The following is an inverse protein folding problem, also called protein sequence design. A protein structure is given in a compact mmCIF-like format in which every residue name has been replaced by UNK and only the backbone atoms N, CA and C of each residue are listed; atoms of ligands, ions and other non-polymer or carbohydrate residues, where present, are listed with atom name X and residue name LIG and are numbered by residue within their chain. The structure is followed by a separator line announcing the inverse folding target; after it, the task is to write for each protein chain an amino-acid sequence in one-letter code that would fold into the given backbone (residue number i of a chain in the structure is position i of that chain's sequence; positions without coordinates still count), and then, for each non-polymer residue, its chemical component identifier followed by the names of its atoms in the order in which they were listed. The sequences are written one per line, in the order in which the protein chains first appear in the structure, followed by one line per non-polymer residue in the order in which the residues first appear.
data_IF_338077221403
#
_entry.id   IF_338077221403
#
_cell.length_a   1.000
_cell.length_b   1.000
_cell.length_c   1.000
_cell.angle_alpha   90.00
_cell.angle_beta   90.00
_cell.angle_gamma   90.00
#
_symmetry.space_group_name_H-M   'P 1'
#
loop_
_entity.id
_entity.type
_entity.pdbx_description
1 polymer ?
#
# COMPACT_ATOMS: atom_id res chain seq x y z
N UNK A 1 5.03 5.76 -5.53
CA UNK A 1 4.20 6.89 -4.30
C UNK A 1 4.55 6.59 -3.17
N UNK A 2 4.62 7.07 -2.25
CA UNK A 2 4.96 7.03 -1.12
C UNK A 2 3.72 8.23 -0.20
N UNK A 3 3.20 7.43 1.25
CA UNK A 3 2.77 8.01 1.70
C UNK A 3 3.12 9.14 2.29
N UNK A 4 3.02 10.62 2.55
CA UNK A 4 3.60 11.59 2.88
C UNK A 4 3.31 11.50 4.91
N UNK A 5 2.42 11.27 4.78
CA UNK A 5 1.61 11.17 6.45
C UNK A 5 3.36 10.55 7.58
N UNK A 6 3.29 11.36 8.22
CA UNK A 6 4.16 10.94 9.14
C UNK A 6 4.00 9.83 10.06
N UNK A 7 4.92 8.69 9.67
CA UNK A 7 4.37 7.29 10.44
C UNK A 7 3.27 6.63 10.78
N UNK A 8 2.71 5.72 9.65
CA UNK A 8 1.74 5.04 9.65
C UNK A 8 1.46 3.46 9.99
N UNK A 9 2.23 3.37 11.44
CA UNK A 9 1.96 1.96 12.07
C UNK A 9 0.92 1.13 12.43
N UNK A 10 0.63 0.03 11.62
CA UNK A 10 -0.64 -0.84 12.03
C UNK A 10 -0.10 -1.69 12.96
N UNK A 11 -0.66 -2.43 13.54
CA UNK A 11 -0.52 -3.89 14.51
C UNK A 11 -0.73 -4.72 13.59
N UNK A 12 -1.95 -4.24 13.02
CA UNK A 12 -2.49 -5.12 11.94
C UNK A 12 -3.31 -4.58 11.00
N UNK A 13 -3.23 -5.32 9.54
CA UNK A 13 -3.69 -4.71 8.51
C UNK A 13 -3.81 -5.82 7.21
N UNK A 14 -5.28 -5.58 7.06
CA UNK A 14 -5.10 -5.91 5.57
C UNK A 14 -5.61 -4.90 4.32
N UNK A 15 -4.54 -5.05 3.72
CA UNK A 15 -4.19 -4.51 2.40
C UNK A 15 -5.22 -4.95 0.93
N UNK A 16 -5.96 -4.90 0.42
CA UNK A 16 -6.91 -4.89 -0.65
C UNK A 16 -6.85 -3.98 -1.74
N UNK A 17 -5.97 -5.22 -2.74
CA UNK A 17 -6.12 -4.79 -3.84
C UNK A 17 -6.89 -4.46 -4.97
N UNK A 18 -7.63 -3.51 -5.13
CA UNK A 18 -8.94 -3.41 -5.70
C UNK A 18 -9.00 -3.01 -7.86
N UNK A 19 -7.56 -2.68 -8.58
CA UNK A 19 -7.71 -2.51 -9.47
C UNK A 19 -6.22 -2.65 -9.89
N UNK A 20 -5.65 -3.52 -10.95
CA UNK A 20 -4.47 -3.69 -11.32
C UNK A 20 -3.56 -4.04 -10.58
N UNK A 21 -2.65 -4.91 -10.67
CA UNK A 21 -1.58 -5.47 -10.33
C UNK A 21 -0.26 -4.20 -9.81
N UNK A 22 0.01 -4.44 -8.26
CA UNK A 22 0.92 -3.14 -7.73
C UNK A 22 2.29 -4.13 -7.38
N UNK A 23 3.35 -3.27 -7.33
CA UNK A 23 4.67 -4.16 -6.99
C UNK A 23 4.75 -2.84 -5.53
N UNK A 24 5.28 -3.64 -4.68
CA UNK A 24 5.90 -3.01 -3.27
C UNK A 24 7.43 -3.61 -3.24
N UNK A 25 7.88 -3.17 -1.95
CA UNK A 25 9.12 -2.99 -1.42
C UNK A 25 9.49 -1.59 -1.05
N UNK A 26 10.84 -1.18 -1.10
CA UNK A 26 11.82 -0.53 -0.70
C UNK A 26 11.87 0.73 -1.82
N UNK A 27 12.53 1.59 -0.89
CA UNK A 27 12.56 3.31 -2.22
C UNK A 27 13.10 2.79 -3.65
N UNK A 28 14.21 1.50 -3.83
CA UNK A 28 15.47 1.55 -4.53
C UNK A 28 14.62 0.10 -5.50
N UNK A 29 14.18 -0.60 -4.85
CA UNK A 29 13.85 -2.15 -5.22
C UNK A 29 11.86 -2.28 -4.30
N UNK A 30 11.05 -2.86 -5.80
CA UNK A 30 9.70 -3.38 -5.47
C UNK A 30 9.95 -4.63 -6.14
N UNK A 31 10.11 -5.64 -5.07
CA UNK A 31 10.60 -6.66 -5.97
C UNK A 31 9.23 -7.57 -5.85
N UNK A 32 8.26 -7.48 -4.73
CA UNK A 32 7.01 -8.17 -4.18
C UNK A 32 6.30 -7.55 -5.24
N UNK A 33 5.21 -8.44 -5.77
CA UNK A 33 4.19 -8.47 -6.89
C UNK A 33 2.67 -8.57 -5.69
N UNK A 34 1.32 -7.86 -5.62
CA UNK A 34 0.27 -7.93 -5.14
C UNK A 34 -0.45 -7.71 -6.49
N UNK A 35 -1.42 -8.84 -6.71
CA UNK A 35 -2.54 -8.73 -7.64
C UNK A 35 -3.95 -7.99 -7.55
N UNK A 36 -4.38 -7.75 -8.03
CA UNK A 36 -5.73 -7.63 -8.05
C UNK A 36 -7.04 -8.01 -7.84
N UNK A 37 -7.62 -8.00 -6.77
CA UNK A 37 -8.55 -9.40 -5.91
C UNK A 37 -7.76 -10.08 -4.56
N UNK A 38 -6.50 -9.47 -4.66
CA UNK A 38 -5.60 -10.36 -3.34
C UNK A 38 -5.85 -9.28 -2.01
N UNK A 39 -5.76 -10.04 -1.51
CA UNK A 39 -6.04 -9.54 0.31
C UNK A 39 -4.52 -10.10 0.75
N UNK A 40 -3.70 -9.08 1.26
CA UNK A 40 -2.25 -9.30 1.88
C UNK A 40 -2.54 -9.25 3.27
N UNK A 41 -2.56 -9.82 3.95
CA UNK A 41 -2.26 -9.65 5.74
C UNK A 41 -1.29 -9.14 6.13
N UNK A 42 -0.73 -8.10 6.77
CA UNK A 42 0.40 -7.48 7.69
C UNK A 42 -0.03 -7.34 8.91
N UNK A 43 1.19 -7.41 9.70
CA UNK A 43 1.35 -7.26 11.24
C UNK A 43 2.49 -6.72 11.32
N UNK A 44 2.43 -5.75 12.58
CA UNK A 44 3.46 -4.58 13.14
C UNK A 44 4.26 -4.19 11.85
N UNK A 45 3.66 -3.65 10.88
CA UNK A 45 4.24 -2.95 10.24
C UNK A 45 4.32 -1.08 9.71
N UNK A 46 4.63 -0.78 9.09
CA UNK A 46 4.78 0.76 9.08
C UNK A 46 4.56 1.23 7.38
N UNK A 47 3.48 1.48 7.51
CA UNK A 47 2.72 1.51 6.01
C UNK A 47 3.91 2.84 5.14
N UNK A 48 4.16 3.72 5.98
CA UNK A 48 4.85 5.14 5.54
C UNK A 48 6.67 4.87 5.20
N UNK A 49 7.18 3.60 5.31
CA UNK A 49 8.16 3.20 4.28
C UNK A 49 7.98 2.06 3.42
N UNK A 50 6.70 2.12 2.87
CA UNK A 50 6.30 1.24 1.62
C UNK A 50 6.24 2.00 0.88
N UNK A 51 7.15 1.54 -0.46
CA UNK A 51 7.10 2.17 -1.78
C UNK A 51 5.92 1.48 -2.50
N UNK A 52 5.29 1.90 -3.52
CA UNK A 52 4.77 1.10 -4.00
C UNK A 52 4.69 1.66 -5.91
N UNK A 53 4.48 0.70 -7.11
CA UNK A 53 4.56 1.12 -8.19
C UNK A 53 3.18 0.36 -9.10
N UNK A 54 2.70 0.79 -9.88
CA UNK A 54 2.42 0.17 -11.24
C UNK A 54 3.12 -1.62 -11.58
N UNK A 55 2.69 -2.54 -11.49
CA UNK A 55 3.29 -3.47 -12.26
C UNK A 55 2.78 -3.56 -14.04
N UNK A 56 1.74 -2.85 -14.39
CA UNK A 56 1.67 -2.43 -16.12
C UNK A 56 1.76 -1.17 -16.44
N UNK A 57 2.50 -0.76 -17.52
CA UNK A 57 2.38 0.39 -17.66
C UNK A 57 1.12 1.21 -18.32
N UNK A 58 -0.02 0.93 -18.28
CA UNK A 58 -1.28 1.11 -18.82
C UNK A 58 -2.67 1.69 -17.44
N UNK A 59 -2.39 0.98 -16.08
CA UNK A 59 -3.04 1.04 -15.77
C UNK A 59 -2.97 1.99 -14.24
N UNK A 60 -3.80 2.43 -13.21
CA UNK A 60 -3.79 2.83 -12.26
C UNK A 60 -3.66 1.63 -11.06
N UNK A 61 -3.38 1.66 -10.34
CA UNK A 61 -3.54 0.94 -9.05
C UNK A 61 -4.08 1.34 -7.82
N UNK A 62 -5.59 0.57 -7.48
CA UNK A 62 -5.97 1.60 -6.35
C UNK A 62 -5.96 0.43 -4.96
N UNK A 63 -5.44 0.66 -4.08
CA UNK A 63 -5.07 -0.09 -2.88
C UNK A 63 -5.70 0.81 -1.28
N UNK A 64 -6.57 -0.23 -0.92
CA UNK A 64 -7.39 0.26 0.67
C UNK A 64 -6.41 -0.70 1.26
N UNK A 65 -6.23 0.03 2.72
CA UNK A 65 -5.32 -0.56 3.85
C UNK A 65 -6.54 -0.57 4.62
N UNK A 66 -7.22 -1.70 5.65
CA UNK A 66 -7.77 -1.80 6.45
C UNK A 66 -7.16 -1.96 8.11
N UNK A 67 -6.55 -1.51 8.90
CA UNK A 67 -6.56 -1.66 9.97
C UNK A 67 -6.04 -1.04 10.99
N UNK A 68 -5.42 -1.42 12.23
CA UNK A 68 -5.83 -0.92 13.53
C UNK A 68 -4.40 0.36 13.86
N UNK A 69 -4.41 1.77 13.91
CA UNK A 69 -3.27 2.53 13.45
C UNK A 69 -2.77 2.40 15.42
N UNK A 70 -1.35 2.01 15.14
CA UNK A 70 -0.58 1.81 17.05
C UNK A 70 -0.80 3.44 17.42
N UNK A 71 -0.40 4.81 16.62
CA UNK A 71 -0.41 5.94 17.03
C UNK A 71 -2.23 6.45 17.42
N UNK A 72 -3.07 5.98 17.06
CA UNK A 72 -4.15 6.43 17.18
C UNK A 72 -5.28 5.51 18.37
N UNK A 73 -4.68 3.95 17.71
CA UNK A 73 -5.74 2.85 18.32
C UNK A 73 -6.49 2.53 17.97
N UNK A 74 -6.96 2.72 16.37
CA UNK A 74 -8.29 3.02 15.96
C UNK A 74 -8.26 2.16 14.72
N UNK A 75 -9.71 1.97 14.11
CA UNK A 75 -9.77 1.51 12.70
C UNK A 75 -9.52 2.26 12.04
N UNK A 76 -8.51 2.36 10.93
CA UNK A 76 -8.40 2.94 9.92
C UNK A 76 -8.83 2.86 8.29
N UNK A 77 -9.39 2.83 7.63
CA UNK A 77 -9.61 2.54 6.27
C UNK A 77 -9.06 4.08 5.45
N UNK A 78 -7.66 3.53 4.39
CA UNK A 78 -6.92 4.30 4.13
C UNK A 78 -6.79 3.71 1.94
N UNK A 79 -7.39 4.78 1.53
CA UNK A 79 -7.55 4.45 0.03
C UNK A 79 -6.19 5.40 -0.87
N UNK A 80 -5.50 4.58 -1.46
CA UNK A 80 -3.61 4.58 -1.87
C UNK A 80 -3.87 4.83 -3.18
N UNK A 81 -4.21 6.11 -4.35
CA UNK A 81 -4.13 5.65 -5.39
C UNK A 81 -3.00 5.64 -5.89
N UNK A 82 -2.45 5.25 -6.92
CA UNK A 82 -0.78 4.70 -7.25
C UNK A 82 -1.05 5.58 -8.84
N UNK A 83 -1.12 6.36 -9.11
CA UNK A 83 -1.34 7.40 -10.70
C UNK A 83 0.38 7.17 -11.43
N UNK A 84 0.18 6.68 -12.88
CA UNK A 84 0.99 6.52 -13.72
C UNK A 84 2.07 7.73 -13.33
N UNK A 85 1.40 9.09 -13.01
CA UNK A 85 2.78 10.38 -13.35
C UNK A 85 3.80 9.82 -12.94
N UNK A 86 4.24 9.96 -14.17
CA UNK A 86 5.82 10.18 -14.50
C UNK A 86 7.06 9.63 -13.60
N UNK A 87 7.86 8.76 -13.98
CA UNK A 87 9.32 9.09 -13.80
C UNK A 87 10.21 10.47 -13.78
#
# INVERSE_FOLDING_TARGET
FRLTSSHMWFREANMHIVTNDALYGDKDLQPATITAGDIVPFQDFDLSQMYFRNAGAAANTTIHVVGILMSTGKMITLGIPIDQRGA
#
